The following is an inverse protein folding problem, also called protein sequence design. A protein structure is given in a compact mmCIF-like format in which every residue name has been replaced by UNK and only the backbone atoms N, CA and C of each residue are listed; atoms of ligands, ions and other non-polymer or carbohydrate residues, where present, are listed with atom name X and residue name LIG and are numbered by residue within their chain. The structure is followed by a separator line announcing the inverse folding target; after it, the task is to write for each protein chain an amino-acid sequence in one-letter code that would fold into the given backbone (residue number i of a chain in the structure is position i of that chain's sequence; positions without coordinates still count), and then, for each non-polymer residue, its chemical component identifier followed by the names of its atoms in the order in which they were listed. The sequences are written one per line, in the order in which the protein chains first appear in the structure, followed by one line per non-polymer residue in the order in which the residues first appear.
data_IF_960079573456
#
_entry.id   IF_960079573456
#
_cell.length_a   1.000
_cell.length_b   1.000
_cell.length_c   1.000
_cell.angle_alpha   90.00
_cell.angle_beta   90.00
_cell.angle_gamma   90.00
#
_symmetry.space_group_name_H-M   'P 1'
#
loop_
_entity.id
_entity.type
_entity.pdbx_description
1 polymer ?
#
# COMPACT_ATOMS: atom_id res chain seq x y z
N UNK A 1 13.86 6.60 3.79
CA UNK A 1 12.91 6.32 4.45
C UNK A 1 11.70 7.94 5.58
N UNK A 2 11.24 8.80 4.38
CA UNK A 2 10.86 9.98 4.94
C UNK A 2 9.75 9.13 5.52
N UNK A 3 9.07 9.43 6.85
CA UNK A 3 8.02 9.19 7.43
C UNK A 3 6.86 10.15 6.83
N UNK A 4 6.07 9.91 6.30
CA UNK A 4 4.84 10.50 5.63
C UNK A 4 3.56 9.76 6.40
N UNK A 5 2.56 10.72 6.40
CA UNK A 5 0.95 10.39 7.07
C UNK A 5 0.31 11.37 6.26
N UNK A 6 -0.85 10.79 5.94
CA UNK A 6 -2.04 11.29 5.33
C UNK A 6 -3.21 10.77 6.16
N UNK A 7 -4.01 11.56 6.17
CA UNK A 7 -5.23 11.78 7.12
C UNK A 7 -6.25 12.25 5.77
N UNK A 8 -7.95 10.85 5.90
CA UNK A 8 -8.78 11.11 5.39
C UNK A 8 -9.58 10.55 5.97
N UNK A 9 -10.92 11.39 6.53
CA UNK A 9 -11.95 11.22 7.38
C UNK A 9 -11.49 10.27 8.29
N UNK A 10 -11.72 9.01 8.24
CA UNK A 10 -11.96 8.20 9.65
C UNK A 10 -10.70 7.25 9.67
N UNK A 11 -9.96 7.72 8.12
CA UNK A 11 -8.69 6.68 8.23
C UNK A 11 -7.34 7.65 7.93
N UNK A 12 -6.04 6.76 7.94
CA UNK A 12 -4.91 7.10 8.06
C UNK A 12 -4.27 6.62 6.93
N UNK A 13 -3.37 6.79 6.10
CA UNK A 13 -2.32 6.41 5.15
C UNK A 13 -0.68 6.26 5.95
N UNK A 14 0.12 5.62 6.56
CA UNK A 14 1.41 5.79 6.60
C UNK A 14 2.51 5.24 5.82
N UNK A 15 3.52 5.59 5.91
CA UNK A 15 4.80 4.81 4.87
C UNK A 15 5.61 4.12 6.28
N UNK A 16 4.98 4.38 7.86
CA UNK A 16 5.97 4.33 9.05
C UNK A 16 6.47 2.37 8.75
N UNK A 17 7.70 2.02 8.80
CA UNK A 17 7.64 0.53 8.84
C UNK A 17 7.26 0.14 10.16
N UNK A 18 7.18 0.83 11.57
CA UNK A 18 7.33 0.46 12.75
C UNK A 18 5.43 0.16 12.99
N UNK A 19 4.82 0.61 11.76
CA UNK A 19 3.10 0.54 12.10
C UNK A 19 2.38 -0.51 11.16
N UNK A 20 3.34 -1.27 10.79
CA UNK A 20 3.55 -2.63 9.95
C UNK A 20 3.47 -3.55 10.92
N UNK A 21 2.18 -4.56 11.14
CA UNK A 21 2.22 -5.68 11.47
C UNK A 21 2.74 -6.93 10.69
N UNK A 22 3.70 -7.56 10.77
CA UNK A 22 3.98 -8.42 10.24
C UNK A 22 3.07 -9.65 9.62
N UNK A 23 2.54 -10.01 10.79
CA UNK A 23 1.67 -10.95 11.12
C UNK A 23 0.25 -10.84 10.55
N UNK A 24 -0.34 -9.27 10.57
CA UNK A 24 -1.40 -8.82 10.16
C UNK A 24 -1.31 -9.00 8.52
N UNK A 25 0.41 -8.88 7.97
CA UNK A 25 0.33 -8.78 6.52
C UNK A 25 0.21 -10.40 5.96
N UNK A 26 0.58 -11.24 6.96
CA UNK A 26 1.17 -12.94 6.23
C UNK A 26 -0.75 -13.34 6.62
N UNK A 27 -1.18 -13.16 7.58
CA UNK A 27 -2.81 -13.37 7.64
C UNK A 27 -3.57 -13.04 6.52
N UNK A 28 -3.34 -11.58 5.86
CA UNK A 28 -3.81 -11.31 4.47
C UNK A 28 -3.55 -12.17 3.20
N UNK A 29 -1.76 -12.74 2.99
CA UNK A 29 -1.35 -13.26 2.12
C UNK A 29 -2.16 -14.82 2.43
N UNK A 30 -2.55 -15.81 3.27
CA UNK A 30 -2.92 -16.36 3.76
C UNK A 30 -4.26 -16.40 3.61
N UNK A 31 -5.13 -15.52 2.79
CA UNK A 31 -6.15 -15.52 3.08
C UNK A 31 -7.25 -15.46 1.19
N UNK A 32 -7.95 -15.98 0.99
CA UNK A 32 -8.58 -15.89 -0.27
C UNK A 32 -8.59 -14.89 -1.04
N UNK A 33 -8.58 -13.58 -0.33
CA UNK A 33 -8.64 -12.27 -0.94
C UNK A 33 -7.35 -11.90 -1.59
N UNK A 34 -6.75 -12.33 -1.12
CA UNK A 34 -5.21 -11.94 -1.52
C UNK A 34 -4.80 -13.58 -2.47
N UNK A 35 -5.73 -13.97 -3.79
CA UNK A 35 -5.15 -15.21 -4.24
C UNK A 35 -3.79 -14.97 -5.64
N UNK A 36 -3.12 -13.89 -5.42
CA UNK A 36 -1.89 -13.86 -6.19
C UNK A 36 -0.71 -14.00 -5.42
N UNK A 37 -0.70 -13.68 -4.22
CA UNK A 37 0.28 -14.42 -2.77
C UNK A 37 -0.01 -15.51 -1.83
N UNK A 38 1.00 -15.95 -1.39
CA UNK A 38 0.75 -17.10 0.42
C UNK A 38 1.94 -16.56 1.22
N UNK A 39 1.46 -16.90 2.45
CA UNK A 39 2.16 -16.75 3.31
C UNK A 39 3.34 -17.27 3.69
N UNK A 40 4.39 -16.66 4.67
CA UNK A 40 5.98 -16.54 4.18
C UNK A 40 6.37 -16.83 5.54
N UNK A 41 7.48 -17.70 5.58
CA UNK A 41 8.08 -17.72 7.09
C UNK A 41 7.92 -16.39 7.92
N UNK A 42 8.12 -16.28 8.73
CA UNK A 42 8.80 -15.02 9.60
C UNK A 42 9.73 -14.85 9.59
N UNK A 43 11.22 -14.84 9.00
CA UNK A 43 12.00 -14.81 8.77
C UNK A 43 12.48 -13.87 7.64
N UNK A 44 11.56 -14.68 6.41
CA UNK A 44 11.72 -14.33 4.72
C UNK A 44 10.63 -12.84 4.58
N UNK A 45 9.50 -12.84 5.69
CA UNK A 45 8.31 -11.77 5.62
C UNK A 45 9.38 -10.39 6.15
N UNK A 46 9.73 -10.31 7.50
CA UNK A 46 10.62 -9.45 8.03
C UNK A 46 11.58 -9.19 7.01
N UNK A 47 12.22 -9.62 6.20
CA UNK A 47 13.23 -9.54 5.26
C UNK A 47 12.77 -8.66 4.22
N UNK A 48 11.72 -9.01 3.30
CA UNK A 48 11.08 -8.61 2.14
C UNK A 48 10.00 -7.07 3.02
N UNK A 49 9.76 -6.79 4.09
CA UNK A 49 9.30 -5.46 4.83
C UNK A 49 10.06 -4.58 4.48
N UNK A 50 11.68 -5.03 5.08
CA UNK A 50 12.46 -4.44 5.57
C UNK A 50 13.03 -3.66 4.30
N UNK A 51 12.81 -4.37 2.99
CA UNK A 51 13.51 -3.86 1.86
C UNK A 51 12.07 -3.54 0.92
N UNK A 52 11.25 -3.10 0.90
CA UNK A 52 10.27 -2.44 0.77
C UNK A 52 9.97 -1.02 1.53
N UNK A 53 9.41 -0.54 0.72
CA UNK A 53 8.31 0.75 1.06
C UNK A 53 7.22 0.84 1.34
N UNK A 54 6.41 0.46 2.32
CA UNK A 54 4.96 0.09 2.40
C UNK A 54 4.08 0.99 2.58
N UNK A 55 2.96 1.13 2.02
CA UNK A 55 1.74 2.10 2.34
C UNK A 55 0.81 1.25 3.48
N UNK A 56 0.74 1.49 4.31
CA UNK A 56 -0.13 1.37 5.00
C UNK A 56 -1.50 1.69 5.29
N UNK A 57 -2.92 1.54 4.63
CA UNK A 57 -4.33 2.08 5.30
C UNK A 57 -4.49 1.72 6.59
N UNK A 58 -5.05 2.81 7.36
CA UNK A 58 -5.22 1.68 9.35
C UNK A 58 -6.51 2.88 9.01
N UNK A 59 -7.96 2.29 9.45
CA UNK A 59 -8.83 2.85 9.90
C UNK A 59 -8.58 3.41 11.67
N UNK A 60 -9.17 4.72 11.70
CA UNK A 60 -9.33 5.19 12.90
C UNK A 60 -10.43 5.10 13.89
N UNK A 61 -10.38 4.82 14.91
CA UNK A 61 -11.73 5.30 16.00
C UNK A 61 -12.26 6.57 15.92
N UNK A 62 -13.30 6.67 15.90
CA UNK A 62 -14.12 7.74 15.66
C UNK A 62 -14.20 9.01 17.09
N UNK A 63 -13.42 8.57 17.97
CA UNK A 63 -13.04 8.92 18.99
C UNK A 63 -11.06 10.06 19.08
N UNK A 64 -10.80 9.35 18.24
CA UNK A 64 -9.40 9.28 18.13
C UNK A 64 -8.99 10.23 16.45
N UNK A 65 -8.87 11.42 17.42
CA UNK A 65 -7.74 12.36 16.91
C UNK A 65 -6.74 12.69 17.67
N UNK A 66 -6.74 12.08 19.05
CA UNK A 66 -5.93 12.49 20.56
C UNK A 66 -5.38 10.56 20.81
N UNK A 67 -5.86 9.63 19.94
CA UNK A 67 -4.45 8.06 20.73
C UNK A 67 -5.16 7.07 19.62
N UNK A 68 -4.12 6.91 18.63
CA UNK A 68 -4.34 5.68 17.97
C UNK A 68 -3.99 4.16 18.75
N UNK A 69 -4.33 2.93 18.92
CA UNK A 69 -4.13 1.92 19.51
C UNK A 69 -3.63 1.24 17.84
N UNK A 70 -2.60 0.05 18.46
CA UNK A 70 -1.94 -0.42 17.15
C UNK A 70 -2.63 -1.44 16.65
N UNK A 71 -4.13 -1.53 17.07
CA UNK A 71 -4.94 -2.83 16.93
C UNK A 71 -5.97 -2.90 15.69
N UNK A 72 -5.97 -1.42 15.24
CA UNK A 72 -6.92 -1.36 13.84
C UNK A 72 -6.72 -2.48 13.05
N UNK A 73 -7.54 -2.86 11.94
CA UNK A 73 -7.43 -3.40 10.48
C UNK A 73 -6.68 -2.42 9.67
N UNK A 74 -5.71 -3.04 9.26
CA UNK A 74 -4.75 -2.36 8.25
C UNK A 74 -5.16 -3.01 6.47
N UNK A 75 -5.45 -1.86 5.96
CA UNK A 75 -5.75 -2.46 4.84
C UNK A 75 -4.25 -2.30 4.31
N UNK A 76 -3.45 -2.67 3.53
CA UNK A 76 -1.67 -2.79 2.97
C UNK A 76 -1.60 -2.62 1.32
N UNK A 77 -0.34 -2.20 1.57
CA UNK A 77 -0.11 -2.13 -0.01
C UNK A 77 1.29 -1.78 -0.05
N UNK A 78 2.44 -2.25 -0.88
CA UNK A 78 3.59 -2.47 -0.78
C UNK A 78 4.10 -2.20 -2.37
N UNK A 79 5.50 -1.26 -2.23
CA UNK A 79 6.35 -0.99 -3.35
C UNK A 79 7.86 -1.48 -3.14
N UNK A 80 7.84 -2.24 -4.11
CA UNK A 80 9.74 -2.77 -4.02
C UNK A 80 10.34 -1.69 -4.65
N UNK A 81 11.43 -1.01 -3.94
CA UNK A 81 11.81 0.65 -4.94
C UNK A 81 13.30 0.23 -4.28
N UNK A 82 14.58 1.09 -5.15
CA UNK A 82 15.58 1.45 -4.78
C UNK A 82 15.82 2.65 -4.37
N UNK A 83 14.36 3.45 -4.27
CA UNK A 83 13.85 4.78 -3.51
C UNK A 83 14.60 5.95 -4.02
N UNK A 84 15.08 5.87 -5.39
CA UNK A 84 15.33 6.95 -6.35
C UNK A 84 15.36 7.06 -7.27
N UNK A 85 15.09 5.46 -8.13
CA UNK A 85 15.32 5.76 -9.62
C UNK A 85 13.77 4.86 -10.04
N UNK A 86 13.96 3.83 -9.62
CA UNK A 86 12.95 2.74 -10.26
C UNK A 86 11.82 2.20 -8.25
N UNK A 87 10.66 2.38 -8.84
CA UNK A 87 9.35 1.57 -7.64
C UNK A 87 8.44 0.44 -8.75
N UNK A 88 8.25 -0.70 -8.53
CA UNK A 88 7.67 -1.80 -8.33
C UNK A 88 6.43 -1.74 -7.44
N UNK A 89 5.16 -1.20 -7.73
CA UNK A 89 4.13 -1.39 -7.05
C UNK A 89 3.29 -2.61 -7.13
N UNK A 90 3.23 -3.46 -6.22
CA UNK A 90 2.33 -4.92 -5.82
C UNK A 90 1.87 -5.51 -4.72
N UNK A 91 0.97 -5.78 -4.63
CA UNK A 91 0.80 -6.55 -3.14
C UNK A 91 -0.41 -5.45 -2.49
N UNK A 92 -1.28 -4.93 -3.82
CA UNK A 92 -2.31 -4.03 -3.34
C UNK A 92 -3.22 -4.66 -3.19
N UNK A 93 -3.92 -4.32 -1.67
CA UNK A 93 -5.43 -4.99 -0.89
C UNK A 93 -5.84 -3.97 -0.13
N UNK A 94 -7.51 -3.72 -0.17
CA UNK A 94 -8.22 -3.31 0.81
C UNK A 94 -9.20 -4.41 1.48
N UNK A 95 -8.92 -4.81 2.54
CA UNK A 95 -9.97 -5.43 3.07
C UNK A 95 -11.56 -5.57 2.81
N UNK A 96 -12.14 -6.39 2.74
CA UNK A 96 -13.43 -6.25 2.30
C UNK A 96 -14.36 -5.63 2.68
N UNK A 97 -14.44 -5.41 4.12
CA UNK A 97 -15.15 -4.32 4.96
C UNK A 97 -15.01 -3.10 5.09
N UNK A 98 -13.58 -2.75 3.95
CA UNK A 98 -13.42 -1.29 4.10
C UNK A 98 -13.50 -0.91 2.52
N UNK A 99 -13.90 -1.56 1.58
CA UNK A 99 -13.89 -1.59 -0.18
C UNK A 99 -15.64 -0.44 0.01
N UNK A 100 -15.16 0.04 -1.25
CA UNK A 100 -16.08 0.96 -1.55
C UNK A 100 -16.21 2.49 -1.17
N UNK A 101 -15.38 2.57 -0.11
CA UNK A 101 -15.28 4.07 0.27
C UNK A 101 -14.25 4.93 0.08
N UNK A 102 -13.68 4.60 -1.21
CA UNK A 102 -12.51 5.17 -2.27
C UNK A 102 -11.12 5.17 -1.42
N UNK A 103 -10.99 4.36 -1.11
CA UNK A 103 -9.55 4.69 0.20
C UNK A 103 -8.51 3.72 -0.83
N UNK A 104 -8.90 3.10 -1.80
CA UNK A 104 -8.12 2.19 -2.67
C UNK A 104 -7.08 3.74 -3.87
N UNK A 105 -8.36 4.91 -4.33
CA UNK A 105 -7.76 5.79 -5.64
C UNK A 105 -6.99 6.59 -4.53
N UNK A 106 -7.65 7.00 -3.08
CA UNK A 106 -7.03 7.87 -2.29
C UNK A 106 -5.54 7.32 -1.71
N UNK A 107 -5.68 6.36 -1.45
CA UNK A 107 -4.14 5.45 -1.53
C UNK A 107 -3.23 5.73 -2.78
N UNK A 108 -3.65 5.58 -3.90
CA UNK A 108 -2.89 5.51 -5.29
C UNK A 108 -2.69 7.33 -5.56
N UNK A 109 -3.16 8.09 -5.39
CA UNK A 109 -3.10 9.48 -5.33
C UNK A 109 -2.05 9.99 -3.93
N UNK A 110 -1.53 9.66 -2.76
CA UNK A 110 -0.68 9.67 -1.90
C UNK A 110 0.48 8.65 -2.72
N UNK A 111 0.48 7.60 -3.13
CA UNK A 111 1.76 6.78 -4.11
C UNK A 111 1.91 7.93 -4.62
N UNK A 112 1.03 8.29 -5.56
CA UNK A 112 1.39 9.64 -6.61
C UNK A 112 2.34 10.88 -6.33
N UNK A 113 2.14 11.11 -5.29
CA UNK A 113 2.53 12.13 -4.16
C UNK A 113 3.70 11.86 -4.41
N UNK A 114 4.25 10.95 -2.95
CA UNK A 114 5.47 10.52 -2.78
C UNK A 114 6.53 10.21 -4.07
N UNK A 115 5.88 9.98 -5.05
CA UNK A 115 6.92 9.45 -5.85
C UNK A 115 7.17 10.55 -6.73
N UNK A 116 6.29 11.44 -6.93
CA UNK A 116 6.58 12.38 -7.95
C UNK A 116 7.76 13.33 -7.02
N UNK A 117 7.58 13.65 -5.57
CA UNK A 117 8.37 14.33 -4.87
C UNK A 117 10.30 13.19 -5.31
N UNK A 118 10.25 12.17 -5.75
CA UNK A 118 11.37 11.93 -5.89
C UNK A 118 12.14 12.17 -7.39
N UNK A 119 13.15 13.42 -7.32
CA UNK A 119 13.64 14.07 -8.07
C UNK A 119 14.13 13.26 -9.41
N UNK A 120 14.79 11.88 -9.09
CA UNK A 120 15.61 10.78 -9.87
C UNK A 120 14.56 9.82 -10.30
N UNK A 121 13.88 9.97 -10.07
CA UNK A 121 12.61 8.92 -10.27
C UNK A 121 12.33 8.66 -11.72
N UNK A 122 12.83 7.43 -12.59
CA UNK A 122 12.65 7.40 -13.65
C UNK A 122 11.61 6.27 -14.31
N UNK A 123 10.89 5.59 -13.13
CA UNK A 123 9.86 4.47 -13.85
C UNK A 123 9.19 4.40 -12.59
N UNK A 124 7.66 4.34 -12.45
CA UNK A 124 7.37 3.16 -11.50
C UNK A 124 6.44 2.02 -12.59
N UNK A 125 6.82 0.75 -12.47
CA UNK A 125 6.24 -0.27 -13.07
C UNK A 125 4.77 -0.79 -11.96
N UNK A 126 3.72 -0.97 -12.46
CA UNK A 126 2.62 -1.56 -11.83
C UNK A 126 2.36 -3.25 -12.27
N UNK A 127 2.32 -4.36 -12.20
CA UNK A 127 1.80 -5.45 -13.05
C UNK A 127 0.03 -6.03 -11.96
N UNK A 128 -0.90 -5.92 -12.20
CA UNK A 128 -2.14 -6.15 -12.00
C UNK A 128 -2.99 -7.05 -12.69
N UNK A 129 -3.79 -8.07 -12.10
CA UNK A 129 -4.14 -9.03 -13.05
C UNK A 129 -5.31 -8.16 -13.87
N UNK A 130 -5.24 -8.57 -14.94
CA UNK A 130 -5.74 -7.59 -15.96
C UNK A 130 -7.74 -7.72 -16.12
N UNK A 131 -8.01 -8.97 -15.36
CA UNK A 131 -9.62 -8.84 -15.46
C UNK A 131 -9.93 -7.85 -14.07
N UNK A 132 -9.41 -7.31 -13.10
CA UNK A 132 -10.14 -7.09 -11.94
C UNK A 132 -9.07 -5.49 -11.67
N UNK A 133 -8.14 -5.79 -11.97
CA UNK A 133 -7.08 -4.09 -11.36
C UNK A 133 -7.08 -2.97 -12.69
N UNK A 134 -7.22 -3.80 -14.21
CA UNK A 134 -6.78 -2.40 -15.06
C UNK A 134 -7.58 -1.27 -15.13
N UNK A 135 -8.82 -1.09 -15.11
CA UNK A 135 -9.65 -0.35 -15.11
C UNK A 135 -9.43 0.48 -14.26
N UNK A 136 -9.78 0.07 -12.56
CA UNK A 136 -8.83 0.95 -11.21
C UNK A 136 -8.23 1.67 -11.79
N UNK A 137 -6.26 0.71 -12.22
CA UNK A 137 -5.67 1.64 -12.57
C UNK A 137 -5.75 2.63 -13.70
N UNK A 138 -5.89 1.92 -14.83
CA UNK A 138 -6.24 3.43 -15.86
C UNK A 138 -6.97 4.57 -15.82
N UNK A 139 -7.65 4.18 -14.69
CA UNK A 139 -8.47 5.51 -13.96
C UNK A 139 -7.28 6.35 -13.02
N UNK A 140 -7.00 5.99 -12.49
CA UNK A 140 -5.93 6.45 -11.86
C UNK A 140 -4.29 6.42 -11.47
N UNK A 141 -3.78 5.96 -12.31
CA UNK A 141 -2.34 6.19 -12.83
C UNK A 141 -1.27 7.12 -13.51
N UNK A 142 -2.25 7.97 -14.13
CA UNK A 142 -2.25 9.22 -14.98
C UNK A 142 -1.08 10.08 -14.18
N UNK A 143 -0.91 10.05 -13.26
CA UNK A 143 0.14 11.31 -12.77
C UNK A 143 1.81 10.99 -12.37
N UNK A 144 1.99 10.05 -12.19
CA UNK A 144 3.32 9.43 -11.73
C UNK A 144 4.43 8.88 -12.79
N UNK A 145 4.00 8.63 -14.28
CA UNK A 145 4.10 7.99 -14.95
C UNK A 145 4.41 6.42 -15.04
N UNK A 146 2.93 5.77 -13.81
CA UNK A 146 3.09 4.14 -13.76
C UNK A 146 2.28 3.44 -14.90
N UNK A 147 3.33 2.79 -15.34
CA UNK A 147 2.83 1.55 -16.58
C UNK A 147 2.70 0.63 -15.95
N UNK A 148 1.54 0.65 -16.57
CA UNK A 148 0.97 -0.38 -16.33
C UNK A 148 1.54 -1.71 -17.38
N UNK A 149 2.11 -3.12 -16.50
CA UNK A 149 2.45 -4.02 -17.54
C UNK A 149 1.22 -5.19 -17.52
N UNK A 150 0.81 -5.31 -18.56
CA UNK A 150 -0.58 -6.71 -18.76
C UNK A 150 0.60 -8.04 -19.19
#
# INVERSE_FOLDING_TARGET
MAKGTWYHENYMISTSPELIQPEAVNAAFESDAIYWARGMEPEYLKKMLSKSLCFGVYALPESSRTGWSQQSSSDWFCSFTDEVTFAYLIDVYVLEEHQGKGLGSWLVEYVNEEFASWPHLRRVMLMANLKEGEAFYALNSSRARMVLQS
#
